data_IF_339443663780
#
_entry.id   IF_339443663780
#
_cell.length_a   1.000
_cell.length_b   1.000
_cell.length_c   1.000
_cell.angle_alpha   90.00
_cell.angle_beta   90.00
_cell.angle_gamma   90.00
#
_symmetry.space_group_name_H-M   'P 1'
#
loop_
_entity.id
_entity.type
_entity.pdbx_description
1 polymer ?
#
# COMPACT_ATOMS: atom_id res chain seq x y z
N UNK A 1 25.43 20.65 -15.58
CA UNK A 1 25.30 21.87 -14.16
C UNK A 1 25.16 21.09 -13.19
N UNK A 2 25.23 21.08 -12.16
CA UNK A 2 24.43 20.90 -10.95
C UNK A 2 23.34 21.69 -10.11
N UNK A 3 21.90 21.39 -10.32
CA UNK A 3 21.50 21.60 -9.79
C UNK A 3 21.25 22.46 -8.39
N UNK A 4 20.89 23.42 -8.04
CA UNK A 4 21.07 24.12 -6.52
C UNK A 4 20.29 23.31 -5.92
N UNK A 5 20.85 23.39 -4.67
CA UNK A 5 20.34 22.31 -3.60
C UNK A 5 20.11 22.41 -2.53
N UNK A 6 19.31 21.79 -1.14
CA UNK A 6 19.25 22.13 0.16
C UNK A 6 19.08 20.68 0.70
N UNK A 7 19.67 20.75 1.63
CA UNK A 7 19.35 18.98 2.78
C UNK A 7 18.25 19.46 3.57
N UNK A 8 17.13 18.25 3.70
CA UNK A 8 16.08 18.75 4.82
C UNK A 8 14.98 18.83 4.50
N UNK A 9 13.57 19.11 5.20
CA UNK A 9 12.64 19.13 4.78
C UNK A 9 12.41 20.62 4.78
N UNK A 10 10.86 20.44 3.56
CA UNK A 10 10.63 21.27 2.49
C UNK A 10 9.04 21.33 2.09
N UNK A 11 8.85 22.62 1.85
CA UNK A 11 7.75 22.60 1.66
C UNK A 11 7.03 22.60 0.41
N UNK A 12 6.27 21.98 -0.51
CA UNK A 12 5.98 22.15 -1.80
C UNK A 12 5.81 23.25 -2.42
N UNK A 13 5.99 23.91 -3.69
CA UNK A 13 5.25 25.10 -4.45
C UNK A 13 3.71 25.06 -3.83
N UNK A 14 2.99 24.38 -3.59
CA UNK A 14 1.43 24.18 -3.00
C UNK A 14 0.99 24.41 -1.45
N UNK A 15 2.77 24.16 -0.69
CA UNK A 15 2.18 24.38 0.39
C UNK A 15 2.48 23.28 1.36
N UNK A 16 2.29 22.11 0.68
CA UNK A 16 2.60 20.84 1.47
C UNK A 16 3.76 20.88 2.22
N UNK A 17 3.57 20.38 3.55
CA UNK A 17 4.99 20.35 4.36
C UNK A 17 5.29 18.56 4.07
N UNK A 18 6.70 18.43 3.56
CA UNK A 18 7.08 17.38 3.17
C UNK A 18 8.43 16.81 4.33
N UNK A 19 8.98 16.07 4.58
CA UNK A 19 10.04 15.70 5.60
C UNK A 19 11.13 14.53 4.19
N UNK A 20 12.08 13.91 4.62
CA UNK A 20 12.82 13.48 3.87
C UNK A 20 13.46 12.37 4.94
N UNK A 21 12.60 11.52 5.15
CA UNK A 21 13.45 10.37 6.24
C UNK A 21 14.45 9.63 5.81
N UNK A 22 15.28 9.18 6.73
CA UNK A 22 16.77 8.19 7.18
C UNK A 22 16.21 6.89 5.71
N UNK A 23 14.97 6.24 6.23
CA UNK A 23 14.62 5.17 5.29
C UNK A 23 14.91 5.38 3.86
N UNK A 24 15.81 6.31 3.34
CA UNK A 24 14.78 6.96 1.92
C UNK A 24 13.30 7.18 1.70
N UNK A 25 12.80 7.42 2.67
CA UNK A 25 10.89 7.96 2.59
C UNK A 25 11.30 9.61 2.22
N UNK A 26 10.04 10.00 1.86
CA UNK A 26 9.65 11.30 1.48
C UNK A 26 7.68 10.70 2.35
N UNK A 27 7.36 11.86 3.46
CA UNK A 27 6.15 12.18 3.89
C UNK A 27 5.63 13.38 3.51
N UNK A 28 4.98 13.59 2.89
CA UNK A 28 4.16 15.06 2.96
C UNK A 28 2.70 14.85 3.51
N UNK A 29 2.53 15.94 4.03
CA UNK A 29 0.82 16.34 4.82
C UNK A 29 0.63 17.64 4.46
N UNK A 30 -0.84 17.23 4.48
CA UNK A 30 -1.94 18.63 4.06
C UNK A 30 -2.83 18.23 3.03
N UNK A 31 -3.55 19.03 2.46
CA UNK A 31 -4.33 18.95 1.23
C UNK A 31 -4.06 18.47 0.25
N UNK A 32 -3.69 17.10 0.45
CA UNK A 32 -3.38 16.53 -0.83
C UNK A 32 -4.35 16.11 -2.30
N UNK A 33 -3.59 16.80 -3.47
CA UNK A 33 -4.72 16.89 -4.54
C UNK A 33 -5.19 15.86 -4.91
N UNK A 34 -6.39 15.48 -5.29
CA UNK A 34 -6.81 14.21 -5.93
C UNK A 34 -6.71 12.76 -5.14
N UNK A 35 -6.74 13.02 -4.05
CA UNK A 35 -6.88 11.44 -3.18
C UNK A 35 -7.93 11.46 -2.83
N UNK A 36 -8.37 10.60 -2.25
CA UNK A 36 -9.91 10.48 -1.13
C UNK A 36 -10.03 10.75 -0.16
N UNK A 37 -11.14 11.31 0.26
CA UNK A 37 -11.17 11.69 1.28
C UNK A 37 -11.29 11.85 2.61
N UNK A 38 -10.69 12.43 3.09
CA UNK A 38 -9.57 12.55 4.76
C UNK A 38 -8.10 11.72 4.40
N UNK A 39 -7.95 11.65 3.36
CA UNK A 39 -6.60 11.28 3.28
C UNK A 39 -5.75 12.78 3.30
N UNK A 40 -4.60 12.86 4.53
CA UNK A 40 -4.08 14.09 5.02
C UNK A 40 -2.51 13.82 4.75
N UNK A 41 -1.99 12.72 4.22
CA UNK A 41 -0.83 12.03 4.24
C UNK A 41 -0.53 11.39 3.19
N UNK A 42 0.77 10.91 2.77
CA UNK A 42 1.51 10.81 1.46
C UNK A 42 2.77 10.13 1.99
N UNK A 43 2.77 8.96 1.90
CA UNK A 43 4.21 8.39 2.37
C UNK A 43 4.76 7.77 0.99
N UNK A 44 5.96 7.81 0.22
CA UNK A 44 7.23 7.20 -0.66
C UNK A 44 8.12 6.54 0.29
N UNK A 45 8.06 5.13 0.27
CA UNK A 45 9.12 4.46 1.30
C UNK A 45 9.14 3.13 0.92
N UNK A 46 10.81 2.77 0.26
CA UNK A 46 10.57 1.21 0.19
C UNK A 46 11.60 0.35 1.17
N UNK A 47 11.57 1.22 2.76
CA UNK A 47 12.08 0.61 4.20
C UNK A 47 10.89 -0.09 4.73
N UNK A 48 11.74 -0.72 6.13
CA UNK A 48 11.03 -1.66 7.04
C UNK A 48 10.04 -0.53 7.81
N UNK A 49 9.90 0.71 7.61
CA UNK A 49 8.95 1.37 8.13
C UNK A 49 7.43 1.03 8.20
N UNK A 50 6.74 2.82 8.08
CA UNK A 50 5.44 2.36 7.65
C UNK A 50 5.45 1.88 5.85
N UNK A 51 4.27 1.20 5.47
CA UNK A 51 4.27 1.09 3.71
C UNK A 51 4.09 2.51 3.14
N UNK A 52 4.28 1.97 2.01
CA UNK A 52 4.17 3.56 0.66
C UNK A 52 2.79 3.45 0.60
N UNK A 53 1.74 4.79 0.87
CA UNK A 53 0.29 4.58 0.80
C UNK A 53 -0.06 5.97 1.19
N UNK A 54 -1.20 6.33 0.85
CA UNK A 54 -2.15 7.52 1.57
C UNK A 54 -2.39 6.58 2.96
N UNK A 55 -2.42 7.84 3.38
CA UNK A 55 -3.07 7.94 5.07
C UNK A 55 -4.24 8.92 5.71
N UNK A 56 -5.01 8.67 6.51
CA UNK A 56 -5.65 9.01 6.97
C UNK A 56 -5.74 9.89 8.46
N UNK A 57 -4.73 9.56 9.00
CA UNK A 57 -4.10 9.99 10.04
C UNK A 57 -3.00 10.91 9.94
N UNK A 58 -2.90 11.99 10.05
CA UNK A 58 -1.35 12.23 10.58
C UNK A 58 -1.08 11.78 11.96
N UNK A 59 0.57 11.15 11.73
CA UNK A 59 1.10 10.77 12.92
C UNK A 59 2.19 12.04 13.12
N UNK A 60 3.03 12.07 13.52
CA UNK A 60 3.74 12.96 14.31
C UNK A 60 4.93 13.97 12.94
N UNK A 61 4.46 13.22 11.81
CA UNK A 61 5.67 13.98 10.60
C UNK A 61 4.74 14.37 9.66
N UNK A 62 4.96 15.08 8.87
CA UNK A 62 6.17 15.89 8.76
C UNK A 62 6.04 17.28 9.93
N UNK A 63 6.56 17.61 10.84
CA UNK A 63 6.61 18.37 11.76
C UNK A 63 8.01 19.24 11.42
N UNK A 64 7.40 20.26 9.90
CA UNK A 64 8.93 20.87 9.57
C UNK A 64 9.18 22.62 9.75
N UNK A 65 9.09 22.31 11.27
CA UNK A 65 10.07 23.51 11.65
C UNK A 65 11.27 23.83 10.87
N UNK A 66 11.26 24.98 10.41
CA UNK A 66 12.56 25.78 9.43
C UNK A 66 12.54 24.60 8.46
N UNK A 67 11.95 24.58 7.48
CA UNK A 67 11.40 24.08 5.79
C UNK A 67 11.71 25.31 5.12
N UNK A 68 12.97 25.01 3.75
CA UNK A 68 12.59 25.80 2.93
C UNK A 68 11.50 25.38 2.08
N UNK A 69 10.74 26.61 1.67
CA UNK A 69 10.24 26.03 0.09
C UNK A 69 11.09 25.60 -1.01
N UNK A 70 10.80 24.50 -1.92
CA UNK A 70 10.98 23.85 -3.05
C UNK A 70 10.69 24.45 -4.19
N UNK A 71 11.69 25.66 -4.49
CA UNK A 71 11.10 26.27 -6.06
C UNK A 71 11.35 25.80 -7.11
N UNK A 72 10.78 26.20 -8.22
CA UNK A 72 11.31 25.64 -9.66
C UNK A 72 13.04 26.00 -9.86
N UNK A 73 12.92 24.62 -10.35
CA UNK A 73 14.44 24.83 -10.58
C UNK A 73 15.40 24.83 -9.70
N UNK A 74 15.27 24.23 -7.87
CA UNK A 74 15.42 24.07 -6.93
C UNK A 74 15.70 22.02 -6.59
N UNK A 75 16.39 21.69 -5.93
CA UNK A 75 15.82 20.33 -5.81
C UNK A 75 16.28 20.18 -4.40
N UNK A 76 15.87 19.30 -3.81
CA UNK A 76 15.98 18.77 -2.35
C UNK A 76 16.89 17.27 -2.46
N UNK A 77 18.08 16.72 -2.12
CA UNK A 77 19.13 15.68 -2.21
C UNK A 77 19.75 15.18 -0.71
N UNK A 78 18.45 14.20 -0.48
CA UNK A 78 18.95 13.42 0.94
C UNK A 78 18.79 11.91 1.07
N UNK A 79 19.68 11.46 1.76
CA UNK A 79 19.36 10.12 1.94
C UNK A 79 19.26 9.08 0.02
N UNK A 80 19.54 9.85 -0.75
CA UNK A 80 19.67 9.34 -1.67
C UNK A 80 18.00 9.04 -2.62
N UNK A 81 17.17 10.04 -2.04
CA UNK A 81 16.44 11.02 -2.36
C UNK A 81 16.58 11.94 -3.05
N UNK A 82 15.82 12.44 -3.89
CA UNK A 82 15.83 13.66 -4.81
C UNK A 82 14.50 14.21 -5.49
N UNK A 83 14.54 15.33 -4.35
CA UNK A 83 12.96 16.22 -4.65
C UNK A 83 13.23 17.26 -5.86
N UNK A 84 12.26 17.67 -6.68
CA UNK A 84 12.36 18.85 -7.63
C UNK A 84 11.22 19.58 -7.37
N UNK A 85 10.89 20.95 -8.15
CA UNK A 85 10.05 21.06 -8.58
C UNK A 85 10.37 21.46 -9.72
N UNK A 86 9.12 21.33 -10.52
CA UNK A 86 9.14 21.54 -11.75
C UNK A 86 8.38 22.91 -12.49
N UNK A 87 7.65 22.87 -13.60
CA UNK A 87 7.59 24.38 -14.39
C UNK A 87 5.78 24.04 -13.81
N UNK A 88 4.86 25.11 -12.91
CA UNK A 88 4.07 24.68 -12.22
C UNK A 88 4.03 24.23 -10.82
N UNK A 89 2.41 23.92 -10.25
CA UNK A 89 2.83 23.42 -8.81
C UNK A 89 3.04 22.58 -8.93
N UNK A 90 3.84 21.84 -9.15
CA UNK A 90 4.73 20.34 -9.06
C UNK A 90 5.20 19.82 -8.59
N UNK A 91 5.42 18.72 -8.03
CA UNK A 91 6.72 18.13 -7.04
C UNK A 91 6.97 16.93 -7.32
N UNK A 92 8.14 16.74 -7.10
CA UNK A 92 9.06 14.75 -7.99
C UNK A 92 9.85 14.29 -7.19
N UNK A 93 9.52 13.60 -6.13
CA UNK A 93 10.51 12.58 -5.61
C UNK A 93 11.05 11.57 -6.41
N UNK A 94 11.75 11.17 -5.96
CA UNK A 94 12.48 9.81 -7.02
C UNK A 94 13.65 9.34 -5.38
N UNK A 95 13.57 8.19 -5.37
CA UNK A 95 14.60 7.44 -4.25
C UNK A 95 15.13 6.09 -5.28
N UNK A 96 15.23 6.10 -6.72
CA UNK A 96 15.70 4.87 -7.16
C UNK A 96 14.61 3.78 -7.84
N UNK A 97 14.00 3.79 -6.85
CA UNK A 97 12.66 2.68 -7.08
C UNK A 97 11.29 2.89 -6.32
N UNK A 98 11.21 3.95 -6.07
CA UNK A 98 9.51 4.61 -6.10
C UNK A 98 9.80 6.56 -6.41
N UNK A 99 8.73 6.30 -6.50
CA UNK A 99 8.39 8.20 -6.78
C UNK A 99 7.27 8.59 -5.99
N UNK A 100 6.65 9.59 -6.31
CA UNK A 100 5.96 10.52 -5.73
C UNK A 100 5.93 11.95 -6.67
N UNK A 101 4.69 11.76 -7.22
CA UNK A 101 4.31 13.22 -7.94
C UNK A 101 3.53 14.45 -7.41
N UNK A 102 3.29 14.70 -6.74
CA UNK A 102 2.26 15.89 -6.32
C UNK A 102 2.13 17.39 -7.52
N UNK A 103 0.63 17.16 -7.99
CA UNK A 103 0.43 18.28 -9.00
C UNK A 103 -0.67 18.67 -8.90
N UNK A 104 -1.14 19.71 -9.32
CA UNK A 104 -2.51 20.69 -8.93
C UNK A 104 -3.64 20.13 -8.86
N UNK A 105 -3.58 18.83 -9.45
CA UNK A 105 -5.25 17.83 -9.73
C UNK A 105 -5.07 16.63 -8.95
N UNK A 106 -3.82 15.69 -8.66
CA UNK A 106 -3.33 14.47 -8.27
C UNK A 106 -2.16 14.11 -7.45
N UNK A 107 -2.47 13.20 -6.91
CA UNK A 107 -0.74 13.02 -6.38
C UNK A 107 -0.62 11.94 -6.80
N UNK A 108 0.38 10.82 -6.95
CA UNK A 108 0.86 9.60 -7.55
C UNK A 108 1.66 9.20 -6.73
N UNK A 109 1.74 7.94 -6.26
CA UNK A 109 2.85 7.19 -6.04
C UNK A 109 3.30 6.23 -7.19
N UNK A 110 4.29 5.93 -7.00
CA UNK A 110 4.98 5.12 -8.76
C UNK A 110 5.62 3.94 -7.31
N UNK A 111 6.09 2.70 -8.58
CA UNK A 111 7.24 1.66 -8.21
C UNK A 111 7.42 1.33 -9.37
N UNK A 112 8.84 2.09 -9.76
CA UNK A 112 9.79 1.62 -11.05
C UNK A 112 10.16 0.06 -10.40
N UNK A 113 9.22 -1.00 -11.37
CA UNK A 113 9.46 -2.32 -12.04
C UNK A 113 8.22 -2.95 -11.07
N UNK A 114 7.52 -2.24 -10.66
CA UNK A 114 6.02 -3.21 -10.49
C UNK A 114 5.19 -4.19 -11.44
N UNK A 115 5.51 -4.82 -12.33
CA UNK A 115 4.50 -4.83 -12.97
C UNK A 115 3.29 -6.16 -12.93
N UNK A 116 2.57 -6.02 -13.09
CA UNK A 116 1.41 -6.28 -12.50
C UNK A 116 -0.01 -6.76 -13.82
N UNK A 117 -0.32 -8.56 -14.22
CA UNK A 117 -0.85 -8.90 -14.66
C UNK A 117 -2.24 -7.74 -14.99
N UNK A 118 -3.11 -7.83 -16.55
CA UNK A 118 -4.25 -6.75 -16.49
C UNK A 118 -5.51 -7.34 -15.33
N UNK A 119 -5.82 -6.42 -15.27
CA UNK A 119 -6.84 -6.29 -13.92
C UNK A 119 -6.89 -6.43 -12.82
N UNK A 120 -5.19 -6.68 -12.65
CA UNK A 120 -4.59 -6.36 -11.21
C UNK A 120 -4.85 -5.40 -10.31
N UNK A 121 -5.15 -4.31 -9.47
CA UNK A 121 -5.13 -3.13 -8.79
C UNK A 121 -3.59 -2.90 -8.65
N UNK A 122 -2.99 -1.26 -8.72
CA UNK A 122 -1.92 -1.53 -7.62
C UNK A 122 -2.13 -1.15 -6.89
N UNK A 123 -1.28 -1.59 -5.82
CA UNK A 123 -1.10 -1.37 -4.17
C UNK A 123 -1.55 0.28 -3.47
N UNK A 124 -0.70 0.95 -4.56
CA UNK A 124 -0.71 2.29 -4.07
C UNK A 124 -1.20 3.30 -4.35
N UNK A 125 -2.70 2.66 -4.73
CA UNK A 125 -3.82 3.56 -5.32
C UNK A 125 -4.71 3.25 -3.94
N UNK A 126 -4.22 2.65 -2.94
CA UNK A 126 -5.37 2.43 -1.91
C UNK A 126 -4.29 3.26 -0.59
N UNK A 127 -5.68 3.50 0.40
CA UNK A 127 -5.41 3.93 1.36
C UNK A 127 -5.10 3.05 2.48
N UNK A 128 -4.20 3.15 3.48
CA UNK A 128 -3.36 2.33 4.16
C UNK A 128 -3.94 2.37 5.17
N UNK A 129 -4.69 1.03 5.41
CA UNK A 129 -5.68 1.18 7.19
C UNK A 129 -4.83 1.29 8.10
N UNK A 130 -4.83 2.20 9.07
CA UNK A 130 -4.10 2.38 10.21
C UNK A 130 -5.11 1.51 11.54
N UNK A 131 -6.25 0.63 10.94
CA UNK A 131 -6.78 -0.18 11.75
C UNK A 131 -5.73 -1.36 12.02
N UNK A 132 -5.90 -2.02 13.28
CA UNK A 132 -5.39 -2.88 13.84
C UNK A 132 -5.83 -4.11 13.44
N UNK A 133 -5.71 -5.01 12.81
CA UNK A 133 -6.60 -5.83 12.28
C UNK A 133 -6.04 -7.30 12.66
N UNK A 134 -5.48 -7.26 14.05
CA UNK A 134 -5.03 -8.89 14.53
C UNK A 134 -5.93 -10.31 14.56
N UNK A 135 -5.06 -10.81 13.87
CA UNK A 135 -5.88 -12.26 13.82
C UNK A 135 -4.78 -13.12 14.59
N UNK A 136 -5.34 -14.70 14.84
CA UNK A 136 -4.49 -15.47 15.51
C UNK A 136 -3.41 -16.10 15.42
N UNK A 137 -2.04 -16.13 16.19
CA UNK A 137 -0.96 -17.08 15.85
C UNK A 137 -0.11 -16.52 17.03
N UNK A 138 0.91 -16.90 16.91
CA UNK A 138 2.27 -16.62 17.93
C UNK A 138 2.70 -15.35 17.26
N UNK A 139 3.25 -14.55 18.22
CA UNK A 139 2.89 -13.36 18.05
C UNK A 139 2.53 -12.12 17.62
N UNK A 140 0.78 -11.98 16.95
CA UNK A 140 -0.19 -11.52 16.51
C UNK A 140 0.64 -10.97 14.90
N UNK A 141 1.02 -12.46 14.22
CA UNK A 141 1.72 -12.37 13.29
C UNK A 141 0.63 -12.16 11.66
N UNK A 142 -0.72 -12.72 12.18
CA UNK A 142 -1.50 -12.89 11.25
C UNK A 142 -2.76 -11.91 11.23
N UNK A 143 -2.69 -10.99 10.56
CA UNK A 143 -4.06 -9.78 10.21
C UNK A 143 -5.04 -10.50 9.69
N UNK A 144 -6.33 -10.82 10.35
CA UNK A 144 -7.87 -11.13 9.95
C UNK A 144 -8.62 -9.85 9.52
N UNK A 145 -9.19 -10.13 8.45
CA UNK A 145 -10.30 -8.58 8.05
C UNK A 145 -11.44 -9.40 7.35
N UNK A 146 -12.04 -8.75 7.42
CA UNK A 146 -13.88 -9.18 6.81
C UNK A 146 -13.66 -7.97 5.37
N UNK A 147 -14.32 -8.63 4.20
CA UNK A 147 -15.32 -7.53 3.35
C UNK A 147 -16.45 -7.16 3.43
N UNK A 148 -16.90 -6.14 2.92
CA UNK A 148 -18.50 -6.26 2.62
C UNK A 148 -19.24 -6.71 1.59
N UNK A 149 -18.28 -7.92 0.91
CA UNK A 149 -18.88 -9.05 0.40
C UNK A 149 -18.79 -10.15 1.57
N UNK A 150 -18.72 -10.35 2.99
CA UNK A 150 -18.89 -11.26 3.62
C UNK A 150 -17.71 -12.56 3.91
N UNK A 151 -16.76 -12.02 2.82
CA UNK A 151 -15.69 -12.97 2.64
C UNK A 151 -14.40 -12.43 3.84
N UNK A 152 -13.81 -13.46 4.61
CA UNK A 152 -13.09 -13.30 5.64
C UNK A 152 -11.42 -13.60 5.32
N UNK A 153 -10.67 -12.78 4.96
CA UNK A 153 -9.59 -12.79 4.79
C UNK A 153 -8.33 -12.80 5.66
N UNK A 154 -7.40 -13.32 5.43
CA UNK A 154 -6.33 -13.26 6.24
C UNK A 154 -4.62 -12.75 5.72
N UNK A 155 -3.92 -12.24 6.09
CA UNK A 155 -2.16 -12.48 5.71
C UNK A 155 -1.27 -12.51 7.27
N UNK A 156 -0.85 -13.94 6.72
CA UNK A 156 -0.12 -14.46 8.04
C UNK A 156 1.42 -14.41 7.23
N UNK A 157 2.33 -13.54 7.79
CA UNK A 157 3.67 -13.56 7.36
C UNK A 157 4.67 -14.30 8.55
N UNK A 158 5.14 -15.04 8.27
CA UNK A 158 5.77 -15.60 9.11
C UNK A 158 6.45 -16.36 8.21
N UNK A 159 8.22 -17.13 7.48
CA UNK A 159 8.71 -17.45 7.15
C UNK A 159 8.05 -17.94 5.97
N UNK A 160 7.86 -17.35 5.24
CA UNK A 160 7.62 -17.20 3.57
C UNK A 160 6.21 -16.66 3.29
N UNK A 161 5.61 -16.67 4.67
CA UNK A 161 4.17 -15.63 4.29
C UNK A 161 2.88 -16.18 3.50
N UNK A 162 1.60 -16.29 3.86
CA UNK A 162 0.59 -16.79 2.83
C UNK A 162 -0.44 -15.83 3.04
N UNK A 163 -0.88 -15.79 2.17
CA UNK A 163 -2.73 -14.71 2.24
C UNK A 163 -3.77 -15.87 1.94
N UNK A 164 -4.84 -15.53 2.28
CA UNK A 164 -6.08 -16.52 1.86
C UNK A 164 -7.02 -15.83 2.20
N UNK A 165 -8.31 -16.19 1.34
CA UNK A 165 -9.85 -15.76 1.59
C UNK A 165 -10.68 -16.49 1.84
N UNK A 166 -11.23 -16.99 2.24
CA UNK A 166 -12.54 -18.27 2.45
C UNK A 166 -14.11 -17.31 2.63
N UNK A 167 -14.82 -17.88 1.74
CA UNK A 167 -16.18 -17.59 2.05
C UNK A 167 -16.83 -18.11 0.57
N UNK A 168 -18.35 -16.95 0.29
CA UNK A 168 -18.56 -17.17 -1.10
C UNK A 168 -17.86 -16.33 -2.00
N UNK A 169 -16.93 -17.14 -2.26
CA UNK A 169 -16.37 -16.26 -3.78
C UNK A 169 -16.94 -16.13 -4.96
N UNK A 170 -16.27 -14.99 -5.47
CA UNK A 170 -17.05 -14.21 -6.97
C UNK A 170 -16.65 -16.18 -8.44
N UNK A 171 -17.74 -16.22 -8.30
CA UNK A 171 -17.32 -17.17 -9.84
C UNK A 171 -17.00 -18.55 -9.14
N UNK A 172 -17.13 -19.27 -7.91
CA UNK A 172 -17.15 -20.35 -7.49
C UNK A 172 -18.41 -20.97 -6.95
N UNK A 173 -18.48 -22.03 -7.49
CA UNK A 173 -19.99 -22.98 -7.86
C UNK A 173 -20.33 -24.03 -6.06
N UNK A 174 -19.25 -24.20 -5.44
CA UNK A 174 -18.75 -25.11 -4.67
C UNK A 174 -19.56 -24.44 -3.06
N UNK A 175 -20.46 -23.59 -3.05
CA UNK A 175 -20.66 -23.11 -1.95
C UNK A 175 -20.02 -22.31 -1.32
N UNK A 176 -18.84 -22.69 -0.10
CA UNK A 176 -17.96 -22.05 0.57
C UNK A 176 -16.50 -22.31 -0.04
N UNK A 177 -15.90 -21.08 -1.02
CA UNK A 177 -14.63 -21.24 -1.60
C UNK A 177 -13.39 -20.99 -0.77
N UNK A 178 -12.04 -21.12 -0.90
CA UNK A 178 -11.39 -20.67 -0.54
C UNK A 178 -9.96 -20.61 -1.66
N UNK A 179 -9.77 -19.17 -1.61
CA UNK A 179 -8.43 -18.77 -2.44
C UNK A 179 -7.37 -18.41 -1.70
N UNK A 180 -6.01 -19.08 -1.78
CA UNK A 180 -4.72 -18.61 -1.16
C UNK A 180 -3.37 -18.12 -2.53
N UNK A 181 -2.53 -18.02 -2.09
CA UNK A 181 -1.04 -17.64 -2.31
C UNK A 181 -0.13 -17.98 -1.15
N UNK A 182 0.73 -18.40 -0.95
CA UNK A 182 1.83 -18.59 -0.14
C UNK A 182 3.10 -18.87 -0.83
N UNK A 183 3.90 -18.29 -0.59
CA UNK A 183 5.87 -18.39 -0.56
C UNK A 183 6.13 -19.76 -0.01
N UNK A 184 5.26 -20.10 1.31
CA UNK A 184 5.71 -21.62 1.82
C UNK A 184 5.77 -23.01 0.90
N UNK A 185 7.10 -23.20 0.74
CA UNK A 185 6.89 -24.95 -0.17
C UNK A 185 5.60 -25.80 0.41
N UNK A 186 4.92 -26.06 0.24
CA UNK A 186 3.43 -27.32 0.44
C UNK A 186 2.31 -26.97 0.87
N UNK A 187 2.57 -25.27 0.91
CA UNK A 187 1.53 -24.76 1.29
C UNK A 187 0.32 -24.82 0.30
N UNK A 188 -0.77 -24.38 0.33
CA UNK A 188 -2.32 -24.18 -0.85
C UNK A 188 -1.81 -23.19 -1.35
N UNK A 189 -2.12 -23.54 -3.00
CA UNK A 189 -2.44 -22.38 -3.86
C UNK A 189 -3.16 -22.34 -4.53
N UNK A 190 -3.89 -21.27 -4.76
CA UNK A 190 -5.39 -21.87 -6.06
C UNK A 190 -6.68 -21.23 -5.44
N UNK A 191 -7.33 -21.80 -6.05
CA UNK A 191 -8.65 -21.85 -5.66
C UNK A 191 -9.18 -22.69 -5.67
N UNK A 192 -10.16 -23.45 -4.60
CA UNK A 192 -10.95 -24.60 -4.02
C UNK A 192 -11.89 -24.89 -3.15
N UNK A 193 -12.29 -26.06 -2.42
CA UNK A 193 -12.69 -26.00 -1.27
C UNK A 193 -11.61 -25.86 -0.09
N UNK A 194 -11.28 -24.97 1.42
CA UNK A 194 -10.67 -25.24 2.00
C UNK A 194 -11.41 -24.59 3.43
N UNK A 195 -10.05 -24.52 4.08
CA UNK A 195 -10.47 -23.75 5.63
C UNK A 195 -9.50 -22.75 6.43
N UNK A 196 -9.93 -21.69 7.10
CA UNK A 196 -9.15 -21.18 7.46
C UNK A 196 -9.56 -21.16 8.77
N UNK A 197 -8.73 -20.63 9.76
CA UNK A 197 -8.76 -20.67 11.65
C UNK A 197 -9.47 -19.75 12.03
N UNK A 198 -10.42 -20.55 13.10
CA UNK A 198 -10.93 -19.38 13.23
C UNK A 198 -10.77 -18.12 13.74
N UNK A 199 -11.43 -16.77 13.76
CA UNK A 199 -11.10 -16.02 14.74
C UNK A 199 -10.88 -15.98 16.23
N UNK A 200 -10.15 -15.04 17.01
CA UNK A 200 -10.18 -15.21 18.41
C UNK A 200 -10.88 -14.76 18.92
N UNK A 201 -11.54 -13.61 18.05
CA UNK A 201 -12.60 -12.08 18.10
C UNK A 201 -13.24 -11.40 17.67
N UNK A 202 -13.63 -9.97 17.93
CA UNK A 202 -14.23 -9.21 16.36
C UNK A 202 -13.36 -9.36 15.43
N UNK A 203 -13.78 -9.47 14.39
CA UNK A 203 -12.91 -9.24 12.99
C UNK A 203 -13.60 -7.91 12.54
N UNK A 204 -12.79 -6.87 12.18
CA UNK A 204 -12.35 -5.48 11.58
C UNK A 204 -13.00 -6.24 10.18
N UNK A 205 -13.72 -4.74 9.64
CA UNK A 205 -14.13 -4.79 8.62
C UNK A 205 -13.20 -3.86 7.51
N UNK A 206 -12.60 -4.20 6.55
CA UNK A 206 -11.82 -3.50 5.51
C UNK A 206 -12.77 -2.63 4.69
N UNK A 207 -12.67 -1.17 5.00
CA UNK A 207 -13.13 -0.31 4.17
C UNK A 207 -13.18 -0.52 2.50
N UNK A 208 -13.81 -0.26 1.90
CA UNK A 208 -13.72 -0.17 0.25
C UNK A 208 -12.56 0.83 -0.03
N UNK A 209 -11.77 0.67 -0.93
CA UNK A 209 -10.78 1.82 -1.13
C UNK A 209 -9.57 1.92 -0.50
N UNK A 210 -9.28 0.73 0.80
CA UNK A 210 -8.43 0.81 1.71
C UNK A 210 -7.47 -0.39 1.34
N UNK A 211 -6.56 -0.80 1.81
CA UNK A 211 -5.70 -1.64 2.18
C UNK A 211 -5.35 -2.16 3.39
N UNK A 212 -4.47 -3.40 3.56
CA UNK A 212 -3.61 -3.83 4.78
C UNK A 212 -2.63 -4.56 4.72
N UNK A 213 -1.61 -3.98 4.94
CA UNK A 213 -0.30 -4.95 4.60
C UNK A 213 -0.20 -5.97 6.04
N UNK A 214 0.57 -7.29 5.75
CA UNK A 214 0.97 -7.97 6.43
C UNK A 214 2.54 -7.35 7.73
N UNK A 215 2.27 -8.34 8.58
CA UNK A 215 3.69 -7.60 9.46
C UNK A 215 4.84 -7.16 9.00
N UNK A 216 6.00 -6.28 8.60
CA UNK A 216 6.85 -5.97 8.33
C UNK A 216 6.63 -5.53 6.88
N UNK A 217 5.34 -4.92 6.30
CA UNK A 217 5.13 -4.74 5.32
C UNK A 217 5.27 -5.58 4.22
N UNK A 218 5.07 -6.90 4.74
CA UNK A 218 5.22 -8.03 3.20
C UNK A 218 3.47 -8.52 3.07
N UNK A 219 3.30 -8.54 1.86
CA UNK A 219 1.89 -8.96 1.52
C UNK A 219 1.09 -7.89 1.56
N UNK A 220 0.53 -7.54 0.83
CA UNK A 220 -1.20 -6.67 0.94
C UNK A 220 -2.11 -6.94 0.27
N UNK A 221 -3.56 -6.84 0.89
CA UNK A 221 -4.72 -6.54 0.47
C UNK A 221 -5.55 -5.65 0.45
N UNK A 222 -6.33 -5.51 -0.37
CA UNK A 222 -7.03 -4.27 -1.13
C UNK A 222 -8.25 -4.58 -1.21
N UNK A 223 -9.41 -4.17 -0.40
CA UNK A 223 -10.97 -4.05 -0.74
C UNK A 223 -11.32 -2.89 -1.73
N UNK A 224 -11.62 -3.53 -2.81
CA UNK A 224 -12.15 -3.42 -4.02
C UNK A 224 -13.15 -2.46 -3.52
N UNK A 225 -13.67 -0.91 -4.69
CA UNK A 225 -14.84 -0.62 -4.38
C UNK A 225 -16.29 -1.57 -4.88
N UNK A 226 -16.01 -2.62 -5.77
CA UNK A 226 -16.98 -3.37 -6.39
C UNK A 226 -17.52 -4.79 -4.63
N UNK A 227 -16.85 -4.70 -4.11
CA UNK A 227 -16.60 -5.06 -2.60
C UNK A 227 -15.82 -6.77 -2.57
N UNK A 228 -14.96 -6.42 -3.77
CA UNK A 228 -14.42 -7.70 -4.13
C UNK A 228 -12.79 -7.53 -3.10
N UNK A 229 -11.94 -8.09 -3.47
CA UNK A 229 -10.29 -8.12 -2.77
C UNK A 229 -9.44 -8.27 -4.00
N UNK A 230 -8.16 -7.97 -4.17
CA UNK A 230 -7.15 -8.26 -4.36
C UNK A 230 -6.11 -8.09 -3.58
N UNK A 231 -5.28 -9.61 -3.36
CA UNK A 231 -4.26 -10.06 -2.55
C UNK A 231 -3.14 -9.84 -2.97
N UNK A 232 -1.93 -9.99 -2.46
CA UNK A 232 -1.09 -10.66 -3.16
C UNK A 232 0.62 -9.98 -2.10
N UNK A 233 1.49 -10.65 -2.50
CA UNK A 233 3.11 -10.24 -2.47
C UNK A 233 3.54 -9.45 -4.11
N UNK A 234 3.48 -8.10 -3.40
CA UNK A 234 3.84 -7.14 -4.12
C UNK A 234 5.03 -6.90 -4.14
N UNK A 235 6.26 -6.66 -5.64
CA UNK A 235 7.44 -5.86 -5.38
C UNK A 235 8.78 -6.70 -6.12
N UNK A 236 9.31 -6.20 -7.07
CA UNK A 236 10.04 -6.10 -7.83
C UNK A 236 9.43 -6.77 -9.28
N UNK A 237 10.18 -7.75 -9.62
CA UNK A 237 9.47 -8.73 -11.39
C UNK A 237 8.81 -9.68 -11.21
N UNK A 238 8.64 -10.08 -9.94
CA UNK A 238 7.76 -11.69 -9.73
C UNK A 238 6.42 -11.23 -8.73
N UNK A 239 5.59 -10.59 -8.81
CA UNK A 239 4.01 -10.42 -8.06
C UNK A 239 3.47 -11.76 -8.16
N UNK A 240 2.84 -11.79 -7.10
CA UNK A 240 1.77 -12.90 -6.86
C UNK A 240 0.72 -13.15 -5.66
N UNK A 241 -0.29 -13.28 -6.24
CA UNK A 241 -1.27 -13.14 -5.62
C UNK A 241 -2.70 -13.45 -6.21
N UNK A 242 -4.14 -12.76 -6.12
CA UNK A 242 -5.11 -13.21 -6.51
C UNK A 242 -6.05 -12.35 -6.53
N UNK A 243 -7.46 -12.27 -7.12
CA UNK A 243 -8.58 -11.11 -7.56
C UNK A 243 -9.21 -12.14 -7.32
N UNK A 244 -10.59 -11.78 -6.31
CA UNK A 244 -11.94 -12.24 -6.12
C UNK A 244 -12.37 -11.08 -6.09
N UNK A 245 -13.54 -10.86 -7.50
CA UNK A 245 -14.22 -9.63 -7.94
C UNK A 245 -14.46 -10.14 -9.27
N UNK A 246 -15.95 -9.39 -9.44
CA UNK A 246 -16.53 -9.20 -10.33
C UNK A 246 -16.79 -10.82 -11.05
N UNK A 247 -17.60 -11.00 -10.59
CA UNK A 247 -17.71 -12.83 -10.63
C UNK A 247 -17.18 -13.93 -11.04
N UNK A 248 -15.68 -13.36 -10.85
CA UNK A 248 -14.31 -14.16 -10.50
C UNK A 248 -13.56 -14.44 -9.76
N UNK A 249 -12.86 -15.51 -9.44
CA UNK A 249 -11.72 -15.59 -8.58
C UNK A 249 -10.49 -16.07 -8.93
N UNK A 250 -9.48 -15.82 -9.15
CA UNK A 250 -8.04 -15.84 -10.06
C UNK A 250 -6.90 -15.87 -9.24
N UNK A 251 -6.08 -16.43 -9.13
CA UNK A 251 -4.47 -16.29 -9.29
C UNK A 251 -3.63 -16.18 -9.91
N UNK A 252 -2.13 -15.42 -9.41
CA UNK A 252 -1.40 -15.09 -10.45
C UNK A 252 -0.10 -15.69 -9.89
N UNK A 253 1.14 -15.47 -10.49
CA UNK A 253 2.46 -15.66 -10.51
C UNK A 253 2.85 -16.82 -9.19
N UNK A 254 1.93 -17.89 -10.05
CA UNK A 254 2.27 -19.35 -9.03
C UNK A 254 3.23 -20.54 -9.61
#
# INVERSE_FOLDING_TARGET
>A
MSTPGFDGDFITPDGLACAVGGDRSVDCAGALPGVQPGVVRVRMGTGTGEPAGYYRVLDTHPRVTGAQRLEVGRQVAKYGVVCRAESGPITICDNGKQSLTIGSGKTVLGDRGLVLPDGVPRPYDFVVSEVEYDGHGPKGIERMFTLASGLRCSILTYSGGSIACLGKLPGFTGGTGYVSVSNVPGNPKGVGAGTMNPPRGEVKRLPPGDSVYGYGNQGTCMALMGGGVACGFFGGTKSSGFVAANGRTWTFGM
#
